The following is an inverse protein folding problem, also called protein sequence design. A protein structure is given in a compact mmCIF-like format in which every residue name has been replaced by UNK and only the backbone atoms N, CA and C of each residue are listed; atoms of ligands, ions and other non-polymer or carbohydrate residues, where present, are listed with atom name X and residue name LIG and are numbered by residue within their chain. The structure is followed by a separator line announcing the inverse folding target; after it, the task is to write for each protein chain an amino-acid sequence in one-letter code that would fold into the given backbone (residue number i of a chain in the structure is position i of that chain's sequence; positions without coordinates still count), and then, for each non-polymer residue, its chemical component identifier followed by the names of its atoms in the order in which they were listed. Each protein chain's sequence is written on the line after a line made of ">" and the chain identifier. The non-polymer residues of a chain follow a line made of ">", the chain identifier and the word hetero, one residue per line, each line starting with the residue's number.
data_IF_755782721864
#
_entry.id   IF_755782721864
#
_cell.length_a   1.000
_cell.length_b   1.000
_cell.length_c   1.000
_cell.angle_alpha   90.00
_cell.angle_beta   90.00
_cell.angle_gamma   90.00
#
_symmetry.space_group_name_H-M   'P 1'
#
loop_
_entity.id
_entity.type
_entity.pdbx_description
1 polymer ?
#
# COMPACT_ATOMS: atom_id res chain seq x y z
N UNK A 1 -9.72 33.48 -71.96
CA UNK A 1 -9.90 32.17 -72.11
C UNK A 1 -11.56 32.04 -71.27
N UNK A 2 -12.70 31.78 -71.46
CA UNK A 2 -13.85 31.54 -70.73
C UNK A 2 -13.49 30.58 -69.66
N UNK A 3 -14.11 31.06 -68.43
CA UNK A 3 -15.03 30.31 -67.72
C UNK A 3 -15.94 30.95 -66.55
N UNK A 4 -17.14 31.25 -66.59
CA UNK A 4 -17.72 32.14 -65.45
C UNK A 4 -18.48 30.78 -64.85
N UNK A 5 -18.62 30.49 -63.88
CA UNK A 5 -19.48 29.97 -62.73
C UNK A 5 -20.36 30.00 -61.94
N UNK A 6 -21.34 30.36 -61.58
CA UNK A 6 -22.50 31.64 -61.23
C UNK A 6 -22.74 31.18 -59.31
N UNK A 7 -22.54 32.20 -58.67
CA UNK A 7 -22.70 32.48 -57.24
C UNK A 7 -24.53 31.80 -57.08
N UNK A 8 -24.69 30.50 -55.90
CA UNK A 8 -25.84 30.62 -55.60
C UNK A 8 -25.77 30.91 -54.02
N UNK A 9 -26.16 32.13 -53.71
CA UNK A 9 -26.45 32.37 -52.18
C UNK A 9 -27.72 31.91 -51.46
N UNK A 10 -28.20 32.18 -50.44
CA UNK A 10 -29.61 32.26 -49.65
C UNK A 10 -29.54 30.70 -49.02
N UNK A 11 -29.63 31.19 -47.56
CA UNK A 11 -29.99 32.21 -46.45
C UNK A 11 -29.92 31.59 -45.02
N UNK A 12 -29.54 32.30 -44.31
CA UNK A 12 -30.08 32.49 -42.63
C UNK A 12 -31.08 31.42 -41.57
N UNK A 13 -30.88 31.04 -40.70
CA UNK A 13 -30.40 32.26 -39.62
C UNK A 13 -30.35 31.72 -38.59
N UNK A 14 -29.84 32.43 -36.95
CA UNK A 14 -29.93 32.14 -35.68
C UNK A 14 -28.86 31.88 -34.73
N UNK A 15 -27.72 32.90 -34.92
CA UNK A 15 -26.89 32.50 -33.21
C UNK A 15 -27.92 33.44 -32.34
N UNK A 16 -28.38 32.40 -31.68
CA UNK A 16 -29.23 33.27 -29.85
C UNK A 16 -27.94 32.58 -28.98
N UNK A 17 -27.16 33.83 -28.49
CA UNK A 17 -26.45 33.30 -27.48
C UNK A 17 -27.08 33.06 -26.58
N UNK A 18 -26.98 31.72 -25.87
CA UNK A 18 -27.92 31.15 -24.82
C UNK A 18 -26.26 30.93 -24.07
N UNK A 19 -26.27 31.73 -22.83
CA UNK A 19 -25.40 32.36 -21.81
C UNK A 19 -25.72 30.79 -20.94
N UNK A 20 -25.07 29.25 -21.03
CA UNK A 20 -25.61 28.81 -20.43
C UNK A 20 -24.56 29.11 -18.87
N UNK A 21 -25.60 28.96 -18.22
CA UNK A 21 -25.71 29.16 -16.56
C UNK A 21 -24.69 28.08 -16.31
N UNK A 22 -23.75 28.16 -15.77
CA UNK A 22 -22.96 26.77 -15.31
C UNK A 22 -23.93 25.47 -14.23
N UNK A 23 -23.77 24.65 -14.30
CA UNK A 23 -24.30 24.00 -13.13
C UNK A 23 -23.31 24.24 -12.07
N UNK A 24 -23.96 24.81 -10.91
CA UNK A 24 -23.37 24.86 -9.34
C UNK A 24 -23.05 23.57 -9.62
N UNK A 25 -21.88 23.25 -9.40
CA UNK A 25 -21.22 21.94 -8.82
C UNK A 25 -21.53 22.35 -7.57
N UNK A 26 -22.44 21.41 -7.05
CA UNK A 26 -23.06 20.77 -5.75
C UNK A 26 -22.13 19.68 -5.93
N UNK A 27 -20.88 19.39 -5.80
CA UNK A 27 -19.96 18.18 -5.66
C UNK A 27 -19.91 19.01 -3.94
N UNK A 28 -20.68 18.47 -3.02
CA UNK A 28 -21.05 18.19 -1.94
C UNK A 28 -20.59 16.81 -1.77
N UNK A 29 -19.68 16.11 -2.09
CA UNK A 29 -18.72 14.92 -1.54
C UNK A 29 -17.94 15.10 -0.78
N UNK A 30 -17.88 15.65 0.29
CA UNK A 30 -16.39 15.66 1.27
C UNK A 30 -16.80 13.78 1.61
N UNK A 31 -15.60 13.59 0.92
CA UNK A 31 -15.45 12.01 0.76
C UNK A 31 -14.59 11.83 2.20
N UNK A 32 -15.84 11.08 2.81
CA UNK A 32 -15.66 10.57 3.99
C UNK A 32 -13.71 9.98 4.09
N UNK A 33 -12.66 10.51 4.19
CA UNK A 33 -11.06 10.33 4.50
C UNK A 33 -10.88 9.77 5.70
N UNK A 34 -12.03 10.30 6.62
CA UNK A 34 -11.80 9.87 8.04
C UNK A 34 -11.91 8.14 8.26
N UNK A 35 -12.85 7.61 7.14
CA UNK A 35 -12.47 6.14 7.08
C UNK A 35 -11.57 4.99 6.32
N UNK A 36 -10.54 5.86 5.42
CA UNK A 36 -9.82 4.94 4.74
C UNK A 36 -8.72 4.11 5.58
N UNK A 37 -8.51 3.22 5.09
CA UNK A 37 -7.49 2.36 5.97
C UNK A 37 -5.91 2.82 5.55
N UNK A 38 -5.69 2.93 6.77
CA UNK A 38 -4.20 3.61 6.21
C UNK A 38 -2.64 2.23 6.94
N UNK A 39 -1.59 2.42 6.11
CA UNK A 39 -0.34 1.66 6.52
C UNK A 39 0.76 2.18 7.20
N UNK A 40 1.52 2.31 8.15
CA UNK A 40 3.01 2.51 8.11
C UNK A 40 3.83 1.28 8.23
N UNK A 41 5.25 1.50 8.18
CA UNK A 41 5.94 0.93 8.67
C UNK A 41 7.04 1.65 9.46
N UNK A 42 7.17 0.56 10.43
CA UNK A 42 8.21 1.09 11.56
C UNK A 42 8.90 -0.15 12.43
N UNK A 43 10.40 0.35 12.97
CA UNK A 43 11.11 -0.56 13.53
C UNK A 43 10.62 -0.36 15.39
N UNK A 44 10.17 -1.41 15.51
CA UNK A 44 10.27 -2.06 16.89
C UNK A 44 10.82 -2.19 18.03
N UNK A 45 11.39 -1.66 19.09
CA UNK A 45 12.09 -2.58 19.61
C UNK A 45 11.54 -3.48 20.76
N UNK A 46 11.81 -5.04 20.76
CA UNK A 46 11.11 -6.14 21.17
C UNK A 46 11.48 -6.06 22.53
N UNK A 47 12.71 -5.65 23.16
CA UNK A 47 13.34 -6.53 24.03
C UNK A 47 12.47 -6.43 25.17
N UNK A 48 11.50 -5.67 25.64
CA UNK A 48 10.69 -6.36 26.69
C UNK A 48 9.36 -7.37 26.57
N UNK A 49 9.05 -8.05 25.32
CA UNK A 49 7.70 -8.79 24.61
C UNK A 49 7.61 -9.29 26.02
N UNK A 50 6.47 -9.53 26.41
CA UNK A 50 5.00 -9.16 25.52
C UNK A 50 4.62 -7.82 26.06
N UNK A 51 5.58 -6.73 26.95
CA UNK A 51 5.23 -5.69 27.45
C UNK A 51 5.36 -4.61 26.59
N UNK A 52 4.47 -3.58 25.95
CA UNK A 52 4.33 -2.23 25.07
C UNK A 52 6.11 -2.55 24.31
N UNK A 53 6.15 -2.94 23.20
CA UNK A 53 6.94 -2.73 22.58
C UNK A 53 7.33 -1.46 21.89
N UNK A 54 8.14 -0.85 21.99
CA UNK A 54 8.25 0.81 22.04
C UNK A 54 8.42 1.36 20.13
N UNK A 55 7.83 1.76 19.66
CA UNK A 55 7.60 2.06 17.94
C UNK A 55 9.34 3.06 18.37
N UNK A 56 10.23 2.35 17.07
CA UNK A 56 11.38 3.45 17.09
C UNK A 56 11.78 4.50 16.29
N UNK A 57 10.08 4.88 15.91
CA UNK A 57 9.88 5.43 14.32
C UNK A 57 10.86 5.78 13.16
N UNK A 58 11.63 4.53 12.89
CA UNK A 58 12.34 4.32 12.42
C UNK A 58 12.50 3.56 11.00
N UNK A 59 12.53 3.63 9.46
CA UNK A 59 12.74 2.80 8.67
C UNK A 59 14.17 1.88 8.36
N UNK A 60 14.71 1.65 9.50
CA UNK A 60 16.27 1.09 9.28
C UNK A 60 16.36 0.03 10.38
N UNK A 61 16.48 -1.11 10.03
CA UNK A 61 16.96 -2.39 10.81
C UNK A 61 18.10 -2.86 10.49
N UNK A 62 18.67 -2.99 12.07
CA UNK A 62 19.81 -3.76 12.38
C UNK A 62 19.38 -5.19 12.26
N UNK A 63 20.12 -6.07 11.49
CA UNK A 63 20.56 -7.40 11.35
C UNK A 63 20.82 -8.22 12.31
N UNK A 64 21.66 -7.00 13.66
CA UNK A 64 22.73 -7.53 14.56
C UNK A 64 21.98 -7.32 15.88
N UNK A 65 21.15 -6.19 15.62
CA UNK A 65 20.31 -6.01 16.81
C UNK A 65 19.26 -6.95 17.05
N UNK A 66 18.92 -8.11 17.41
CA UNK A 66 18.09 -8.63 18.06
C UNK A 66 16.38 -8.95 18.60
N UNK A 67 16.64 -7.56 19.05
CA UNK A 67 15.64 -6.80 19.32
C UNK A 67 14.66 -5.97 18.60
N UNK A 68 15.30 -5.69 17.59
CA UNK A 68 14.22 -4.92 16.40
C UNK A 68 13.76 -6.27 15.76
N UNK A 69 12.47 -5.49 15.44
CA UNK A 69 11.45 -6.26 14.24
C UNK A 69 11.14 -5.00 13.34
N UNK A 70 11.06 -5.48 12.41
CA UNK A 70 10.02 -4.24 11.18
C UNK A 70 8.71 -4.52 11.61
N UNK A 71 8.12 -3.71 11.90
CA UNK A 71 6.34 -4.18 11.80
C UNK A 71 5.84 -3.48 10.98
N UNK A 72 4.74 -3.47 10.00
CA UNK A 72 3.59 -2.99 9.01
C UNK A 72 2.63 -2.93 10.32
N UNK A 73 1.64 -1.61 10.57
CA UNK A 73 0.53 -1.69 11.50
C UNK A 73 -0.32 -0.74 10.44
N UNK A 74 -1.54 -1.12 10.17
CA UNK A 74 -2.62 -1.01 9.58
C UNK A 74 -3.85 -0.42 10.29
N UNK A 75 -4.26 0.49 9.90
CA UNK A 75 -5.72 1.29 10.98
C UNK A 75 -6.79 1.09 9.96
N UNK A 76 -7.95 0.54 10.41
CA UNK A 76 -9.12 0.59 9.41
C UNK A 76 -10.14 0.13 10.03
N UNK A 77 -11.55 -0.17 9.46
CA UNK A 77 -12.58 -1.11 9.76
C UNK A 77 -12.27 -2.56 9.47
N UNK A 78 -11.51 -3.15 9.58
CA UNK A 78 -11.87 -4.40 8.98
C UNK A 78 -12.23 -5.47 10.02
N UNK A 79 -12.69 -6.25 8.93
CA UNK A 79 -13.66 -7.54 9.99
C UNK A 79 -12.72 -8.43 10.37
N UNK A 80 -13.22 -9.39 11.99
CA UNK A 80 -12.63 -10.06 12.71
C UNK A 80 -11.27 -10.55 12.37
N UNK A 81 -11.23 -11.42 10.98
CA UNK A 81 -10.45 -11.68 10.28
C UNK A 81 -10.18 -11.63 8.90
N UNK A 82 -8.85 -11.43 8.29
CA UNK A 82 -8.92 -11.04 7.10
C UNK A 82 -8.11 -11.82 6.45
N UNK A 83 -7.70 -11.84 5.41
CA UNK A 83 -6.54 -12.86 4.60
C UNK A 83 -5.55 -11.32 4.26
N UNK A 84 -4.59 -11.88 4.33
CA UNK A 84 -3.05 -10.88 4.14
C UNK A 84 -2.17 -11.34 3.15
N UNK A 85 -1.75 -10.59 2.15
CA UNK A 85 -1.20 -10.94 1.24
C UNK A 85 0.46 -9.78 1.50
N UNK A 86 1.69 -10.48 1.98
CA UNK A 86 2.60 -9.11 1.73
C UNK A 86 3.79 -9.85 0.92
N UNK A 87 3.66 -8.81 -0.29
CA UNK A 87 4.88 -8.72 -1.37
C UNK A 87 5.87 -8.40 -0.77
N UNK A 88 7.29 -8.68 -0.43
CA UNK A 88 8.37 -8.23 -0.85
C UNK A 88 9.43 -8.24 -1.73
N UNK A 89 9.84 -7.16 -2.09
CA UNK A 89 11.06 -6.64 -2.98
C UNK A 89 12.25 -6.34 -2.10
N UNK A 90 13.11 -7.70 -2.90
CA UNK A 90 15.01 -7.12 -2.01
C UNK A 90 15.51 -6.67 -3.82
N UNK A 91 17.04 -6.06 -3.05
CA UNK A 91 17.47 -5.60 -4.07
C UNK A 91 18.49 -6.99 -4.04
N UNK A 92 18.85 -8.22 -3.56
CA UNK A 92 19.54 -9.06 -3.35
C UNK A 92 18.71 -10.44 -3.50
N UNK A 93 19.37 -11.67 -3.25
CA UNK A 93 18.71 -13.13 -2.98
C UNK A 93 18.41 -12.99 -1.73
N UNK A 94 17.11 -13.39 -1.28
CA UNK A 94 16.53 -13.60 0.12
C UNK A 94 15.82 -14.55 -0.05
N UNK A 95 15.75 -16.02 1.54
CA UNK A 95 14.48 -16.56 1.35
C UNK A 95 14.14 -16.06 2.68
N UNK A 96 12.24 -16.06 2.04
CA UNK A 96 11.19 -15.84 3.59
C UNK A 96 10.84 -16.93 3.98
N UNK A 97 10.87 -17.62 5.12
CA UNK A 97 10.32 -18.46 6.16
C UNK A 97 9.04 -17.65 6.97
N UNK A 98 7.76 -18.43 7.20
CA UNK A 98 6.54 -17.50 7.89
C UNK A 98 6.36 -19.10 9.31
N UNK A 99 6.66 -18.40 10.28
CA UNK A 99 5.92 -19.25 11.39
C UNK A 99 4.55 -19.01 11.77
N UNK A 100 3.84 -18.18 10.92
CA UNK A 100 2.22 -18.12 10.77
C UNK A 100 1.40 -19.17 10.26
N UNK A 101 0.69 -19.80 11.18
CA UNK A 101 0.17 -20.98 10.69
C UNK A 101 -0.62 -20.99 9.39
N UNK A 102 -0.16 -21.79 8.45
CA UNK A 102 -1.04 -22.15 7.23
C UNK A 102 -0.52 -20.89 6.37
N UNK A 103 0.25 -20.28 6.57
CA UNK A 103 1.17 -19.30 5.67
C UNK A 103 2.27 -19.98 4.48
N UNK A 104 1.35 -19.23 3.52
CA UNK A 104 2.09 -19.85 1.75
C UNK A 104 2.66 -18.77 1.58
N UNK A 105 4.10 -18.74 1.32
CA UNK A 105 5.52 -18.25 0.79
C UNK A 105 5.55 -18.95 -0.72
N UNK A 106 5.61 -17.84 -1.54
CA UNK A 106 5.64 -17.84 -3.66
C UNK A 106 6.84 -17.18 -3.50
N UNK A 107 7.86 -17.77 -4.05
CA UNK A 107 9.02 -16.77 -4.88
C UNK A 107 9.09 -16.97 -6.21
N UNK A 108 9.58 -15.44 -6.68
CA UNK A 108 9.91 -15.54 -7.87
C UNK A 108 11.20 -16.47 -7.97
N UNK A 109 11.69 -16.61 -9.57
CA UNK A 109 12.67 -17.78 -10.01
C UNK A 109 13.92 -17.06 -9.43
N UNK A 110 14.16 -15.71 -9.37
CA UNK A 110 15.34 -15.04 -8.88
C UNK A 110 15.73 -14.23 -7.29
N UNK A 111 14.35 -15.18 -6.55
CA UNK A 111 14.28 -15.01 -5.41
C UNK A 111 14.57 -13.53 -4.84
N UNK A 112 14.22 -12.10 -5.89
CA UNK A 112 13.88 -10.79 -5.12
C UNK A 112 12.79 -10.77 -4.71
N UNK A 113 12.04 -11.44 -5.61
CA UNK A 113 10.24 -11.01 -5.04
C UNK A 113 9.45 -12.00 -4.54
N UNK A 114 9.25 -11.80 -3.23
CA UNK A 114 8.07 -13.30 -2.71
C UNK A 114 7.12 -12.34 -1.66
N UNK A 115 6.29 -13.26 -2.32
CA UNK A 115 4.73 -13.07 -1.71
C UNK A 115 4.40 -13.92 -0.63
N UNK A 116 3.66 -13.78 0.37
CA UNK A 116 3.60 -14.37 1.61
C UNK A 116 2.11 -13.91 1.84
N UNK A 117 1.39 -15.36 1.97
CA UNK A 117 -0.20 -15.05 1.93
C UNK A 117 -0.56 -15.84 2.94
N UNK A 118 -1.18 -15.19 4.14
CA UNK A 118 -1.76 -16.01 4.83
C UNK A 118 -3.21 -15.23 5.94
N UNK A 119 -3.53 -16.15 6.86
CA UNK A 119 -5.16 -15.21 7.27
C UNK A 119 -4.65 -14.86 8.73
N UNK A 120 -5.38 -13.80 9.07
CA UNK A 120 -4.69 -13.07 10.98
C UNK A 120 -6.07 -12.70 11.35
N UNK A 121 -6.25 -13.01 12.65
CA UNK A 121 -7.54 -12.00 13.45
C UNK A 121 -6.93 -10.57 13.52
N UNK A 122 -7.84 -9.71 13.65
CA UNK A 122 -7.75 -8.30 13.42
C UNK A 122 -7.57 -7.72 15.03
N UNK A 123 -6.60 -6.72 15.48
CA UNK A 123 -6.29 -6.54 17.15
C UNK A 123 -7.76 -5.47 16.89
N UNK A 124 -7.99 -5.42 18.49
CA UNK A 124 -8.90 -4.12 19.11
C UNK A 124 -10.57 -3.82 18.33
N UNK A 125 -10.80 -5.10 18.39
CA UNK A 125 -12.34 -4.94 17.56
C UNK A 125 -12.38 -4.85 15.61
N UNK A 126 -11.62 -5.21 15.19
CA UNK A 126 -11.01 -4.89 13.98
C UNK A 126 -10.12 -3.49 13.32
N UNK A 127 -9.90 -2.83 14.62
CA UNK A 127 -9.29 -1.07 14.22
C UNK A 127 -7.84 -1.39 13.82
N UNK A 128 -6.71 -2.58 14.27
CA UNK A 128 -5.86 -2.28 14.03
C UNK A 128 -5.51 -3.93 13.26
N UNK A 129 -4.83 -4.02 12.44
CA UNK A 129 -3.54 -4.95 12.27
C UNK A 129 -2.13 -4.99 11.45
N UNK A 130 -1.04 -5.90 12.62
CA UNK A 130 -0.37 -5.95 12.26
C UNK A 130 0.72 -7.06 12.16
N UNK A 131 1.67 -7.16 11.56
CA UNK A 131 2.45 -7.85 11.44
C UNK A 131 3.95 -7.56 12.08
N UNK A 132 5.10 -8.19 12.10
CA UNK A 132 6.65 -8.10 12.26
C UNK A 132 7.54 -9.07 11.61
N UNK A 133 8.57 -9.03 11.24
CA UNK A 133 9.49 -9.64 10.67
C UNK A 133 10.57 -9.17 11.33
N UNK A 134 11.59 -10.26 10.88
CA UNK A 134 12.90 -10.60 11.66
C UNK A 134 13.64 -10.96 10.62
N UNK A 135 14.97 -10.00 10.42
CA UNK A 135 15.84 -9.99 9.74
C UNK A 135 17.12 -10.56 10.18
N UNK A 136 17.70 -11.07 10.38
CA UNK A 136 19.12 -12.16 10.64
C UNK A 136 20.38 -11.49 9.59
N UNK A 137 21.42 -12.05 10.44
CA UNK A 137 23.00 -11.78 9.25
C UNK A 137 23.06 -12.52 7.75
N UNK A 138 21.94 -13.36 7.68
CA UNK A 138 21.79 -14.33 6.78
C UNK A 138 21.05 -13.35 5.49
N UNK A 139 20.23 -12.76 5.78
CA UNK A 139 19.30 -11.47 5.35
C UNK A 139 20.20 -10.11 4.62
N UNK A 140 20.28 -9.98 3.14
CA UNK A 140 20.68 -9.15 2.46
C UNK A 140 20.89 -7.67 3.38
N UNK A 141 21.46 -6.85 3.21
CA UNK A 141 21.59 -5.66 3.59
C UNK A 141 21.17 -4.42 2.42
N UNK A 142 20.75 -3.71 2.45
CA UNK A 142 20.09 -3.03 1.26
C UNK A 142 18.62 -2.96 2.00
N UNK A 143 18.27 -1.98 0.45
CA UNK A 143 16.57 -1.30 0.09
C UNK A 143 15.66 -2.74 -0.08
N UNK A 144 14.58 -2.36 0.82
CA UNK A 144 13.42 -3.56 0.62
C UNK A 144 12.30 -2.59 0.43
N UNK A 145 11.45 -2.99 -0.48
CA UNK A 145 10.20 -2.64 -0.53
C UNK A 145 8.69 -3.80 -0.38
N UNK A 146 8.29 -3.69 0.72
CA UNK A 146 7.07 -4.26 1.22
C UNK A 146 5.78 -3.39 0.66
N UNK A 147 4.62 -4.36 0.09
CA UNK A 147 3.58 -4.00 -0.49
C UNK A 147 2.52 -4.99 0.71
N UNK A 148 1.57 -4.31 1.21
CA UNK A 148 1.20 -4.92 1.85
C UNK A 148 -0.76 -5.10 1.58
N UNK A 149 -1.26 -6.26 0.95
CA UNK A 149 -2.70 -6.44 0.67
C UNK A 149 -3.67 -6.74 1.62
N UNK A 150 -4.85 -6.36 2.41
CA UNK A 150 -5.52 -7.07 3.48
C UNK A 150 -7.02 -6.76 2.72
N UNK A 151 -7.35 -8.29 2.38
CA UNK A 151 -8.35 -9.03 1.86
C UNK A 151 -8.80 -8.58 0.19
N UNK A 152 -9.32 -6.98 -0.24
CA UNK A 152 -9.49 -6.35 -1.58
C UNK A 152 -8.40 -5.33 -1.66
N UNK A 153 -7.83 -4.35 0.04
CA UNK A 153 -7.31 -3.27 -0.66
C UNK A 153 -6.23 -3.55 -0.21
N UNK A 154 -5.39 -3.00 -1.41
CA UNK A 154 -3.81 -2.85 -1.33
C UNK A 154 -3.68 -1.28 -1.01
N UNK A 155 -2.90 -1.42 0.01
CA UNK A 155 -2.01 -0.12 0.30
C UNK A 155 -0.66 0.54 -0.67
N UNK A 156 -0.58 1.51 -0.47
CA UNK A 156 0.52 2.10 -0.47
C UNK A 156 1.94 1.17 -0.28
N UNK A 157 2.92 1.00 -1.16
CA UNK A 157 4.18 0.84 -0.85
C UNK A 157 5.25 1.49 0.15
N UNK A 158 5.50 0.50 1.25
CA UNK A 158 6.51 1.06 2.43
C UNK A 158 8.14 0.61 2.31
N UNK A 159 8.72 1.45 2.18
CA UNK A 159 10.09 1.59 2.24
C UNK A 159 10.73 1.18 3.45
N UNK A 160 11.98 0.15 2.96
CA UNK A 160 12.69 -0.18 5.04
C UNK A 160 14.30 -0.61 4.23
N UNK A 161 15.02 -0.30 5.06
CA UNK A 161 16.10 -0.97 4.98
C UNK A 161 16.77 -1.59 6.00
N UNK A 162 17.61 -3.03 5.68
CA UNK A 162 18.27 -3.62 6.59
C UNK A 162 19.83 -3.08 6.15
N UNK A 163 19.90 -2.40 7.60
CA UNK A 163 21.50 -2.33 8.07
C UNK A 163 22.09 -3.71 8.82
N UNK A 164 23.46 -3.10 9.11
CA UNK A 164 24.32 -3.93 10.52
C UNK A 164 23.82 -3.56 11.93
#
# INVERSE_FOLDING_TARGET
>A
MKKIFAFALITTLFSAGVFAAAPESKDTTKKDTANEPTIYLSVFDRTNEPAPSPDLNKKEISRTNKAEKVCWVAAGNFGKKATVSETFKAQAEIEFSSTIENAKVVSSPNKKLHTITYTRPTLENGKYMMNCWIFDRRDPIGKYVLTVKIDKHEFEKQVFYITE
#
